data_IF_369315777025
#
_entry.id   IF_369315777025
#
_cell.length_a   1.000
_cell.length_b   1.000
_cell.length_c   1.000
_cell.angle_alpha   90.00
_cell.angle_beta   90.00
_cell.angle_gamma   90.00
#
_symmetry.space_group_name_H-M   'P 1'
#
loop_
_entity.id
_entity.type
_entity.pdbx_description
1 polymer ?
#
# COMPACT_ATOMS: atom_id res chain seq x y z
N UNK A 1 -2.54 33.75 19.75
CA UNK A 1 -4.01 33.94 19.57
C UNK A 1 -4.43 32.90 18.63
N UNK A 2 -4.73 32.10 19.47
CA UNK A 2 -5.75 31.09 18.57
C UNK A 2 -6.97 31.09 19.77
N UNK A 3 -7.57 32.21 18.98
CA UNK A 3 -9.43 31.94 19.05
C UNK A 3 -9.70 31.32 18.08
N UNK A 4 -9.85 29.84 18.39
CA UNK A 4 -10.58 29.09 17.68
C UNK A 4 -11.97 28.54 18.61
N UNK A 5 -13.02 29.09 17.99
CA UNK A 5 -14.27 28.64 18.10
C UNK A 5 -13.92 27.92 16.88
N UNK A 6 -14.52 26.31 17.00
CA UNK A 6 -14.35 25.25 16.23
C UNK A 6 -15.10 25.83 15.38
N UNK A 7 -14.69 25.48 13.81
CA UNK A 7 -15.29 25.75 12.61
C UNK A 7 -17.00 25.00 12.83
N UNK A 8 -16.98 23.43 13.03
CA UNK A 8 -17.99 23.13 13.44
C UNK A 8 -19.15 23.51 15.16
N UNK A 9 -18.60 24.23 15.69
CA UNK A 9 -19.52 25.04 16.59
C UNK A 9 -20.58 25.76 15.73
N UNK A 10 -19.92 26.78 15.38
CA UNK A 10 -20.51 27.38 14.45
C UNK A 10 -21.63 26.99 13.08
N UNK A 11 -21.04 25.97 12.41
CA UNK A 11 -22.07 25.23 11.80
C UNK A 11 -23.35 24.47 12.36
N UNK A 12 -23.07 23.76 13.47
CA UNK A 12 -24.27 23.20 14.33
C UNK A 12 -25.03 24.21 14.92
N UNK A 13 -25.01 25.22 15.17
CA UNK A 13 -25.82 26.87 15.07
C UNK A 13 -26.49 26.90 14.48
N UNK A 14 -26.16 26.52 13.15
CA UNK A 14 -26.59 27.69 11.79
C UNK A 14 -27.90 26.18 11.48
N UNK A 15 -27.25 25.21 11.81
CA UNK A 15 -28.30 24.13 11.00
C UNK A 15 -29.18 23.86 12.33
N UNK A 16 -28.74 24.12 13.53
CA UNK A 16 -30.25 24.20 15.18
C UNK A 16 -30.84 25.51 14.07
N UNK A 17 -30.28 26.61 14.53
CA UNK A 17 -31.22 27.75 13.61
C UNK A 17 -31.96 27.44 12.55
N UNK A 18 -31.56 26.79 11.70
CA UNK A 18 -32.40 26.50 10.52
C UNK A 18 -33.64 25.25 10.56
N UNK A 19 -33.39 24.28 11.49
CA UNK A 19 -33.67 23.41 12.21
C UNK A 19 -35.64 23.85 13.22
N UNK A 20 -34.79 24.53 13.81
CA UNK A 20 -35.78 25.92 14.74
C UNK A 20 -36.73 26.50 13.90
N UNK A 21 -36.51 26.75 12.97
CA UNK A 21 -37.34 27.67 12.10
C UNK A 21 -38.34 26.98 11.56
N UNK A 22 -37.84 25.45 11.12
CA UNK A 22 -38.57 24.26 10.42
C UNK A 22 -39.61 24.26 11.46
N UNK A 23 -39.66 24.02 12.81
CA UNK A 23 -40.08 23.11 13.68
C UNK A 23 -41.29 24.14 14.16
N UNK A 24 -41.08 25.32 14.29
CA UNK A 24 -41.64 26.69 14.40
C UNK A 24 -42.92 26.48 13.48
N UNK A 25 -42.91 26.15 12.20
CA UNK A 25 -44.20 25.97 11.40
C UNK A 25 -45.24 24.82 11.58
N UNK A 26 -44.61 24.11 12.05
CA UNK A 26 -45.48 22.77 12.54
C UNK A 26 -46.68 23.57 13.16
N UNK A 27 -47.70 21.98 12.55
CA UNK A 27 -48.80 21.71 13.84
C UNK A 27 -48.73 21.26 15.29
N UNK A 28 -49.45 21.41 16.00
CA UNK A 28 -49.45 20.80 17.66
C UNK A 28 -49.49 18.85 17.27
N UNK A 29 -50.18 18.83 16.41
CA UNK A 29 -50.59 17.02 15.56
C UNK A 29 -48.98 16.45 15.16
N UNK A 30 -48.22 17.63 14.46
CA UNK A 30 -47.04 17.02 13.67
C UNK A 30 -46.31 17.21 14.79
N UNK A 31 -45.82 18.43 15.89
CA UNK A 31 -44.79 18.22 16.76
C UNK A 31 -45.15 16.84 17.57
N UNK A 32 -46.22 16.67 17.76
CA UNK A 32 -46.56 14.97 18.34
C UNK A 32 -45.75 14.02 17.76
N UNK A 33 -46.50 13.85 16.60
CA UNK A 33 -45.41 13.05 16.07
C UNK A 33 -43.97 12.90 15.62
N UNK A 34 -43.66 14.06 15.51
CA UNK A 34 -42.22 14.60 15.54
C UNK A 34 -41.51 13.99 17.10
N UNK A 35 -42.31 14.58 18.20
CA UNK A 35 -41.85 13.93 19.68
C UNK A 35 -41.57 11.93 19.74
N UNK A 36 -42.42 11.36 19.24
CA UNK A 36 -42.12 9.91 19.46
C UNK A 36 -41.92 9.44 17.99
N UNK A 37 -41.62 9.69 16.88
CA UNK A 37 -41.12 9.16 16.22
C UNK A 37 -39.98 9.24 15.47
N UNK A 38 -39.02 9.37 16.04
CA UNK A 38 -37.14 9.35 14.98
C UNK A 38 -37.05 9.05 13.78
N UNK A 39 -38.00 8.12 12.99
CA UNK A 39 -37.72 8.63 12.07
C UNK A 39 -38.10 9.68 11.24
N UNK A 40 -38.70 10.43 11.45
CA UNK A 40 -39.14 11.54 11.12
C UNK A 40 -38.57 12.78 11.30
N UNK A 41 -37.56 12.49 12.67
CA UNK A 41 -36.30 13.25 13.35
C UNK A 41 -35.39 13.34 11.87
N UNK A 42 -35.22 11.98 11.69
CA UNK A 42 -33.98 11.51 10.49
C UNK A 42 -34.44 12.94 9.59
N UNK A 43 -35.72 12.45 8.84
CA UNK A 43 -36.03 13.19 7.72
C UNK A 43 -36.35 14.61 7.53
N UNK A 44 -36.41 15.50 9.10
CA UNK A 44 -36.15 16.46 9.35
C UNK A 44 -34.73 17.15 8.98
N UNK A 45 -34.22 16.29 9.49
CA UNK A 45 -32.17 16.72 9.55
C UNK A 45 -31.66 16.35 8.25
N UNK A 46 -32.45 15.61 7.32
CA UNK A 46 -31.67 14.95 6.44
C UNK A 46 -32.40 16.23 5.10
N UNK A 47 -33.27 16.92 5.16
CA UNK A 47 -34.09 18.14 4.41
C UNK A 47 -32.93 19.18 5.06
N UNK A 48 -32.26 19.38 5.83
CA UNK A 48 -31.47 20.40 6.18
C UNK A 48 -30.82 21.06 5.11
N UNK A 49 -31.09 22.11 4.51
CA UNK A 49 -30.57 22.42 3.52
C UNK A 49 -28.95 22.03 3.49
N UNK A 50 -28.18 22.54 4.87
CA UNK A 50 -26.75 22.34 5.09
C UNK A 50 -26.20 21.12 5.61
N UNK A 51 -27.36 19.96 5.47
CA UNK A 51 -26.86 18.70 5.49
C UNK A 51 -26.90 18.14 4.57
N UNK A 52 -28.22 18.81 3.80
CA UNK A 52 -28.29 18.04 1.86
C UNK A 52 -27.23 18.87 1.05
N UNK A 53 -26.36 19.69 1.27
CA UNK A 53 -24.86 20.21 0.37
C UNK A 53 -23.55 19.58 0.91
N UNK A 54 -24.21 18.90 2.23
CA UNK A 54 -22.50 17.98 2.56
C UNK A 54 -22.13 16.45 1.53
N UNK A 55 -23.18 16.46 1.22
CA UNK A 55 -22.54 15.15 0.01
C UNK A 55 -22.03 15.92 -1.21
N UNK A 56 -22.50 16.57 -1.86
CA UNK A 56 -22.20 17.35 -2.94
C UNK A 56 -20.39 18.28 -2.52
N UNK A 57 -20.80 18.69 -1.45
CA UNK A 57 -19.60 19.44 -1.46
C UNK A 57 -17.84 18.61 -1.37
N UNK A 58 -18.50 17.69 -0.33
CA UNK A 58 -17.65 16.07 -0.07
C UNK A 58 -17.15 15.80 -1.59
N UNK A 59 -17.95 15.67 -2.42
CA UNK A 59 -18.11 15.09 -4.12
C UNK A 59 -16.99 15.81 -4.55
N UNK A 60 -17.40 17.61 -4.80
CA UNK A 60 -16.78 18.70 -5.01
C UNK A 60 -15.02 18.76 -4.50
N UNK A 61 -15.22 18.25 -3.51
CA UNK A 61 -13.31 18.48 -2.50
C UNK A 61 -12.73 17.01 -3.17
N UNK A 62 -13.38 16.05 -3.28
CA UNK A 62 -13.01 14.84 -3.82
C UNK A 62 -12.43 14.81 -5.45
N UNK A 63 -13.33 15.08 -6.04
CA UNK A 63 -12.84 15.68 -7.50
C UNK A 63 -11.88 16.69 -7.62
N UNK A 64 -12.01 17.82 -7.01
CA UNK A 64 -11.01 18.90 -6.55
C UNK A 64 -9.42 17.94 -6.44
N UNK A 65 -9.71 17.63 -5.54
CA UNK A 65 -8.26 17.07 -4.71
C UNK A 65 -7.39 15.78 -5.96
N UNK A 66 -8.77 14.89 -6.45
CA UNK A 66 -8.49 14.43 -7.50
C UNK A 66 -7.71 14.72 -8.98
N UNK A 67 -8.15 15.69 -9.05
CA UNK A 67 -7.87 16.58 -10.40
C UNK A 67 -6.83 17.35 -9.88
N UNK A 68 -6.24 17.99 -8.93
CA UNK A 68 -5.01 18.47 -8.41
C UNK A 68 -4.02 17.10 -8.36
N UNK A 69 -4.41 16.12 -8.07
CA UNK A 69 -3.22 15.14 -8.06
C UNK A 69 -2.66 14.27 -9.02
N UNK A 70 -4.13 14.10 -9.93
CA UNK A 70 -3.68 13.73 -11.57
C UNK A 70 -2.83 15.39 -11.99
N UNK A 71 -3.16 16.32 -12.15
CA UNK A 71 -2.55 17.02 -12.31
C UNK A 71 -0.37 17.52 -11.83
N UNK A 72 -0.92 17.02 -10.84
CA UNK A 72 0.67 16.69 -9.41
C UNK A 72 1.57 15.60 -10.63
N UNK A 73 0.79 14.25 -10.56
CA UNK A 73 1.38 13.15 -11.27
C UNK A 73 1.98 14.02 -12.63
N UNK A 74 1.16 14.23 -13.54
CA UNK A 74 1.32 15.10 -14.73
C UNK A 74 2.81 15.79 -14.71
N UNK A 75 2.95 16.48 -13.72
CA UNK A 75 4.02 17.49 -13.81
C UNK A 75 5.08 16.82 -13.35
N UNK A 76 5.05 15.54 -12.63
CA UNK A 76 5.98 14.89 -12.13
C UNK A 76 7.23 13.99 -13.46
N UNK A 77 6.02 13.64 -14.52
CA UNK A 77 6.73 13.56 -15.40
C UNK A 77 7.75 14.02 -16.26
N UNK A 78 7.02 15.45 -16.08
CA UNK A 78 8.12 16.70 -16.84
C UNK A 78 9.57 17.05 -16.05
N UNK A 79 9.55 16.86 -14.80
CA UNK A 79 10.35 17.01 -13.97
C UNK A 79 11.75 16.13 -13.93
N UNK A 80 11.34 15.27 -14.28
CA UNK A 80 12.03 14.09 -14.41
C UNK A 80 12.60 13.93 -15.68
N UNK A 81 12.39 14.16 -16.68
CA UNK A 81 12.35 14.45 -18.42
C UNK A 81 13.39 15.85 -18.20
N UNK A 82 13.02 16.72 -17.19
CA UNK A 82 13.80 18.12 -17.50
C UNK A 82 15.29 17.79 -16.48
N UNK A 83 15.22 16.79 -15.32
CA UNK A 83 16.16 16.45 -14.95
C UNK A 83 17.36 15.63 -15.38
N UNK A 84 16.61 14.77 -16.37
CA UNK A 84 18.02 13.52 -16.81
C UNK A 84 18.38 14.88 -18.04
N UNK A 85 17.74 15.58 -18.65
CA UNK A 85 18.12 16.56 -19.77
C UNK A 85 18.94 17.30 -19.17
N UNK A 86 18.95 18.05 -18.12
CA UNK A 86 20.38 19.05 -17.58
C UNK A 86 21.41 18.25 -16.96
N UNK A 87 21.13 16.69 -16.29
CA UNK A 87 22.21 15.62 -15.98
C UNK A 87 22.99 15.17 -16.78
N UNK A 88 22.29 15.21 -18.36
CA UNK A 88 23.44 14.82 -19.45
C UNK A 88 23.50 15.53 -20.26
N UNK A 89 23.37 17.06 -20.21
CA UNK A 89 24.14 18.32 -20.40
C UNK A 89 25.02 18.41 -19.44
N UNK A 90 25.04 18.28 -18.26
CA UNK A 90 26.08 18.72 -17.65
C UNK A 90 27.28 17.77 -17.17
N UNK A 91 26.73 16.47 -17.92
CA UNK A 91 27.78 15.54 -18.41
C UNK A 91 28.66 15.62 -19.56
N UNK A 92 27.85 15.81 -20.97
CA UNK A 92 29.05 16.13 -21.99
C UNK A 92 29.92 17.42 -22.05
N UNK A 93 29.27 18.66 -21.04
CA UNK A 93 30.07 19.33 -21.22
C UNK A 93 31.14 19.65 -20.34
N UNK A 94 31.44 18.74 -19.01
CA UNK A 94 32.52 18.30 -18.12
C UNK A 94 33.61 17.58 -19.06
N UNK A 95 32.75 16.71 -20.41
CA UNK A 95 33.55 15.68 -21.28
C UNK A 95 34.15 17.11 -22.14
N UNK A 96 33.73 17.76 -22.92
CA UNK A 96 34.34 18.64 -23.83
C UNK A 96 35.19 19.66 -23.28
N UNK A 97 35.20 20.03 -21.75
CA UNK A 97 36.08 20.82 -20.94
C UNK A 97 37.28 20.09 -20.81
N UNK A 98 37.32 18.43 -20.74
CA UNK A 98 38.37 17.48 -20.43
C UNK A 98 39.16 17.64 -21.81
N UNK A 99 38.38 17.47 -23.05
CA UNK A 99 38.92 17.45 -24.41
C UNK A 99 39.87 18.82 -24.38
N UNK A 100 39.28 20.36 -24.09
CA UNK A 100 39.68 21.22 -24.45
C UNK A 100 40.56 21.50 -23.51
N UNK A 101 41.11 20.55 -22.32
CA UNK A 101 42.19 21.01 -21.61
C UNK A 101 43.83 19.94 -22.24
N UNK A 102 42.96 18.74 -23.16
CA UNK A 102 43.81 18.12 -24.14
C UNK A 102 44.47 18.66 -25.38
N UNK A 103 43.50 19.52 -25.85
CA UNK A 103 43.72 20.66 -26.96
C UNK A 103 44.73 21.44 -26.67
N UNK A 104 44.44 22.30 -25.62
CA UNK A 104 45.10 23.34 -25.18
C UNK A 104 46.78 22.78 -24.69
N UNK A 105 47.11 21.53 -24.44
CA UNK A 105 48.10 21.21 -24.06
C UNK A 105 49.12 20.58 -25.36
N UNK A 106 47.82 20.27 -26.17
CA UNK A 106 48.84 20.20 -27.95
C UNK A 106 49.04 21.19 -28.46
N UNK A 107 48.54 22.30 -28.45
CA UNK A 107 49.06 23.80 -29.04
C UNK A 107 49.94 24.47 -28.39
N UNK A 108 50.61 23.84 -26.88
CA UNK A 108 51.89 24.14 -26.23
C UNK A 108 51.32 25.46 -25.29
N UNK A 109 49.74 25.72 -24.92
CA UNK A 109 49.22 27.11 -24.30
C UNK A 109 49.12 26.49 -22.35
N UNK A 110 49.54 25.37 -22.59
CA UNK A 110 49.79 24.84 -20.71
C UNK A 110 51.10 23.98 -21.13
N UNK A 111 51.82 24.21 -19.74
CA UNK A 111 52.76 23.91 -19.41
C UNK A 111 52.07 22.04 -19.08
N UNK A 112 53.04 20.84 -18.94
CA UNK A 112 53.12 19.55 -18.50
C UNK A 112 52.48 19.66 -17.76
N UNK A 113 53.40 20.03 -16.21
CA UNK A 113 53.14 19.98 -14.78
C UNK A 113 51.52 20.56 -14.40
N UNK A 114 50.58 21.52 -15.24
CA UNK A 114 49.36 22.14 -15.60
C UNK A 114 48.67 21.28 -15.82
N UNK A 115 48.76 20.85 -17.37
CA UNK A 115 48.22 19.70 -17.76
C UNK A 115 47.13 18.39 -17.08
N UNK A 116 48.35 18.18 -16.45
CA UNK A 116 48.37 16.77 -15.35
C UNK A 116 47.62 17.26 -14.09
N UNK A 117 47.59 18.28 -13.69
CA UNK A 117 46.82 18.54 -12.77
C UNK A 117 45.24 19.19 -13.43
N UNK A 118 44.83 19.83 -14.34
CA UNK A 118 43.80 20.31 -14.80
C UNK A 118 42.51 18.91 -15.64
N UNK A 119 43.34 17.86 -16.05
CA UNK A 119 43.19 16.40 -17.00
C UNK A 119 42.72 16.16 -15.63
N UNK A 120 43.59 15.41 -14.43
CA UNK A 120 42.63 14.69 -13.32
C UNK A 120 41.56 15.31 -13.07
N UNK A 121 42.00 16.58 -12.44
CA UNK A 121 40.10 17.31 -12.33
C UNK A 121 39.08 17.27 -13.04
N UNK A 122 39.12 17.20 -14.15
CA UNK A 122 38.83 17.43 -14.99
C UNK A 122 37.94 16.26 -15.86
N UNK A 123 38.81 15.46 -15.72
CA UNK A 123 37.87 13.53 -16.21
C UNK A 123 37.67 13.12 -14.93
N UNK A 124 38.06 13.17 -13.67
CA UNK A 124 37.08 12.49 -12.69
C UNK A 124 36.03 14.09 -12.37
N UNK A 125 35.90 14.40 -12.90
CA UNK A 125 34.42 15.69 -12.48
C UNK A 125 33.69 15.47 -13.83
N UNK A 126 33.54 14.79 -15.12
CA UNK A 126 33.24 14.44 -15.86
C UNK A 126 32.52 12.89 -15.94
N UNK A 127 33.63 11.73 -15.09
CA UNK A 127 33.64 10.44 -14.90
C UNK A 127 32.26 10.33 -14.00
N UNK A 128 32.31 11.18 -12.92
CA UNK A 128 31.20 11.92 -12.07
C UNK A 128 30.09 12.22 -12.05
N UNK A 129 29.92 12.83 -13.35
CA UNK A 129 28.82 13.25 -13.94
C UNK A 129 28.21 11.89 -14.89
N UNK A 130 28.89 11.38 -15.38
CA UNK A 130 28.15 10.45 -16.65
C UNK A 130 27.96 9.47 -15.27
N UNK A 131 28.74 8.88 -14.35
CA UNK A 131 28.19 7.39 -13.44
C UNK A 131 26.69 8.38 -13.00
N UNK A 132 27.00 9.96 -12.30
CA UNK A 132 25.23 10.24 -11.87
C UNK A 132 24.07 10.36 -12.78
N UNK A 133 24.76 10.59 -14.12
CA UNK A 133 23.35 10.38 -15.25
C UNK A 133 22.94 9.15 -15.54
N UNK A 134 24.17 8.28 -15.70
CA UNK A 134 23.73 6.94 -15.71
C UNK A 134 22.79 6.20 -15.00
N UNK A 135 23.20 6.49 -13.87
CA UNK A 135 22.57 5.89 -12.38
C UNK A 135 20.89 6.75 -11.99
N UNK A 136 20.97 8.18 -12.66
CA UNK A 136 19.65 8.74 -12.41
C UNK A 136 18.72 7.38 -13.96
N UNK A 137 19.31 7.46 -14.83
CA UNK A 137 18.70 6.93 -16.05
C UNK A 137 18.10 5.52 -15.41
N UNK A 138 19.01 4.87 -14.60
CA UNK A 138 18.74 3.24 -14.13
C UNK A 138 17.43 3.29 -13.10
N UNK A 139 17.37 4.81 -12.39
CA UNK A 139 16.77 4.76 -11.04
C UNK A 139 14.95 4.70 -11.04
N UNK A 140 14.88 5.81 -12.80
CA UNK A 140 13.89 6.44 -13.11
C UNK A 140 13.10 5.17 -14.10
N UNK A 141 13.95 3.91 -14.56
CA UNK A 141 13.69 3.14 -15.27
C UNK A 141 12.94 1.55 -14.32
N UNK A 142 13.77 1.74 -12.84
CA UNK A 142 13.12 0.64 -11.71
C UNK A 142 11.93 1.52 -11.36
N UNK A 143 11.95 2.97 -11.30
CA UNK A 143 10.40 3.39 -11.15
C UNK A 143 9.23 3.18 -11.60
N UNK A 144 9.66 3.02 -12.74
CA UNK A 144 8.25 2.76 -13.49
C UNK A 144 8.65 1.12 -13.72
N UNK A 145 9.17 0.51 -13.68
CA UNK A 145 8.79 -0.83 -12.97
C UNK A 145 8.49 -1.29 -12.23
N UNK A 146 8.32 -0.48 -10.75
CA UNK A 146 7.94 -0.25 -9.56
C UNK A 146 6.45 0.20 -9.51
N UNK A 147 6.02 1.21 -10.38
CA UNK A 147 4.89 1.93 -10.75
C UNK A 147 3.90 0.87 -12.06
N UNK A 148 4.58 -0.09 -12.61
CA UNK A 148 4.08 -1.14 -13.42
C UNK A 148 3.54 -2.39 -12.80
N UNK A 149 4.25 -2.65 -11.77
CA UNK A 149 4.06 -4.21 -11.02
C UNK A 149 2.55 -3.32 -9.98
N UNK A 150 1.70 -4.63 -10.31
CA UNK A 150 0.20 -4.77 -9.78
C UNK A 150 0.20 -3.70 -7.89
N UNK A 151 -0.27 -2.45 -7.57
CA UNK A 151 -0.13 -1.97 -6.46
C UNK A 151 -0.11 -2.76 -5.32
N UNK A 152 0.97 -2.70 -4.54
CA UNK A 152 1.07 -3.43 -3.52
C UNK A 152 0.13 -2.59 -2.56
N UNK A 153 -0.65 -3.19 -1.81
CA UNK A 153 -1.84 -3.64 -0.93
C UNK A 153 -1.83 -2.02 -0.02
N UNK A 154 -2.20 -0.67 -0.15
CA UNK A 154 -1.63 0.12 0.70
C UNK A 154 -1.97 -0.76 2.66
N UNK A 155 -1.17 0.15 3.43
CA UNK A 155 -1.53 -0.05 4.74
C UNK A 155 -2.64 -0.03 4.96
N UNK A 156 -3.72 -0.32 4.56
CA UNK A 156 -4.96 0.22 5.42
C UNK A 156 -5.12 -1.66 5.15
N UNK A 157 -6.66 -1.88 5.61
CA UNK A 157 -7.46 -3.35 5.28
C UNK A 157 -8.53 -3.57 4.48
N UNK A 158 -7.56 -3.56 2.91
CA UNK A 158 -8.55 -4.17 2.10
C UNK A 158 -9.49 -5.46 2.73
N UNK A 159 -10.50 -5.49 2.87
CA UNK A 159 -11.34 -6.61 3.05
C UNK A 159 -11.87 -6.76 1.16
N UNK A 160 -10.74 -7.49 0.82
CA UNK A 160 -11.73 -7.78 -0.55
C UNK A 160 -12.52 -9.38 -0.44
N UNK A 161 -13.36 -9.02 0.99
CA UNK A 161 -14.41 -9.68 0.97
C UNK A 161 -15.89 -8.47 -0.46
N UNK A 162 -15.82 -8.92 -1.60
CA UNK A 162 -17.13 -8.40 -2.52
C UNK A 162 -18.15 -9.21 -1.96
N UNK A 163 -19.11 -8.90 -1.99
CA UNK A 163 -20.70 -9.32 -1.17
C UNK A 163 -20.76 -9.81 -2.86
N UNK A 164 -20.70 -11.18 -3.44
CA UNK A 164 -21.63 -11.49 -4.52
C UNK A 164 -23.09 -11.30 -4.13
N UNK A 165 -23.63 -10.39 -4.70
CA UNK A 165 -25.02 -10.03 -4.57
C UNK A 165 -25.63 -11.30 -5.92
N UNK A 166 -25.88 -12.29 -5.36
CA UNK A 166 -26.79 -13.60 -5.77
C UNK A 166 -28.08 -12.60 -5.87
N UNK A 167 -28.44 -11.35 -6.82
CA UNK A 167 -30.13 -11.73 -6.93
C UNK A 167 -31.04 -12.53 -7.20
N UNK A 168 -31.38 -12.80 -5.89
CA UNK A 168 -32.54 -14.07 -5.68
C UNK A 168 -33.85 -13.26 -4.97
N UNK A 169 -34.80 -13.21 -5.56
CA UNK A 169 -36.49 -12.83 -5.69
C UNK A 169 -36.38 -13.85 -5.05
N UNK A 170 -37.54 -13.54 -3.70
CA UNK A 170 -38.24 -13.96 -2.32
C UNK A 170 -37.67 -14.05 -1.62
N UNK A 171 -38.32 -13.03 -0.29
CA UNK A 171 -38.54 -13.51 0.57
C UNK A 171 -38.07 -13.92 1.55
N UNK A 172 -37.23 -13.99 1.90
CA UNK A 172 -36.28 -14.46 3.28
C UNK A 172 -34.85 -13.52 3.49
N UNK A 173 -35.17 -13.10 4.25
CA UNK A 173 -33.24 -12.77 4.93
C UNK A 173 -32.42 -13.52 4.46
N UNK A 174 -31.81 -13.57 3.73
CA UNK A 174 -30.58 -14.59 3.16
C UNK A 174 -29.43 -14.09 4.09
N UNK A 175 -28.63 -14.43 5.43
CA UNK A 175 -27.51 -13.47 5.73
C UNK A 175 -26.52 -14.64 5.23
N UNK A 176 -25.86 -13.82 4.48
CA UNK A 176 -24.13 -13.85 4.06
C UNK A 176 -23.15 -14.67 4.96
N UNK A 177 -22.77 -15.69 4.41
CA UNK A 177 -22.04 -16.59 5.06
C UNK A 177 -20.41 -16.59 4.58
N UNK A 178 -19.60 -16.63 5.41
CA UNK A 178 -18.19 -16.91 5.01
C UNK A 178 -17.74 -18.30 4.91
N UNK A 179 -17.66 -19.71 4.04
CA UNK A 179 -16.84 -20.66 4.38
C UNK A 179 -16.28 -20.66 5.50
N UNK A 180 -15.13 -20.40 4.89
CA UNK A 180 -13.88 -20.41 5.36
C UNK A 180 -12.64 -19.16 5.30
N UNK A 181 -12.56 -18.34 6.34
CA UNK A 181 -11.95 -17.47 6.39
C UNK A 181 -10.43 -17.31 7.29
N UNK A 182 -9.38 -16.93 6.86
CA UNK A 182 -8.51 -16.61 7.19
C UNK A 182 -7.95 -15.32 8.09
N UNK A 183 -7.50 -15.36 9.07
CA UNK A 183 -7.14 -13.99 9.95
C UNK A 183 -5.88 -14.50 9.89
N UNK A 184 -5.51 -13.57 9.11
CA UNK A 184 -3.87 -13.44 9.49
C UNK A 184 -3.14 -12.28 10.10
N UNK A 185 -1.96 -12.82 10.85
CA UNK A 185 -1.62 -11.80 12.04
C UNK A 185 -0.50 -11.76 11.72
N UNK A 186 0.76 -10.82 10.93
CA UNK A 186 1.80 -10.39 11.00
C UNK A 186 2.80 -9.32 11.55
N UNK A 187 3.66 -9.68 12.37
CA UNK A 187 4.62 -8.67 12.83
C UNK A 187 5.94 -9.08 12.71
N UNK A 188 7.02 -8.01 13.41
CA UNK A 188 8.36 -8.85 13.51
C UNK A 188 8.45 -9.08 14.85
N UNK A 189 7.66 -8.55 16.30
CA UNK A 189 8.29 -9.03 18.01
C UNK A 189 6.82 -10.61 17.57
N UNK A 190 7.51 -11.44 17.99
CA UNK A 190 6.86 -12.86 17.91
C UNK A 190 6.02 -12.59 19.11
N UNK A 191 6.31 -11.89 20.53
CA UNK A 191 5.57 -12.02 22.01
C UNK A 191 4.22 -11.80 22.02
N UNK A 192 4.45 -10.70 20.51
CA UNK A 192 2.68 -10.15 20.86
C UNK A 192 1.79 -10.70 19.82
N UNK A 193 2.67 -11.02 18.33
CA UNK A 193 1.51 -11.71 17.78
C UNK A 193 1.01 -13.13 18.53
N UNK A 194 1.89 -14.10 19.12
CA UNK A 194 1.40 -15.63 19.74
C UNK A 194 0.17 -14.61 20.96
N UNK A 195 0.22 -14.05 21.76
CA UNK A 195 -0.52 -13.15 22.77
C UNK A 195 -1.95 -12.89 21.74
N UNK A 196 -1.20 -12.19 21.11
CA UNK A 196 -2.63 -11.28 19.91
C UNK A 196 -3.51 -12.68 19.51
N UNK A 197 -2.68 -13.96 18.80
CA UNK A 197 -3.32 -14.93 18.18
C UNK A 197 -4.27 -15.42 19.37
N UNK A 198 -3.56 -15.67 20.71
CA UNK A 198 -4.79 -16.23 21.55
C UNK A 198 -5.80 -15.70 21.99
N UNK A 199 -5.84 -13.53 22.00
CA UNK A 199 -6.73 -13.17 22.20
C UNK A 199 -8.30 -13.08 21.11
N UNK A 200 -7.53 -13.51 20.07
CA UNK A 200 -8.17 -13.12 18.22
C UNK A 200 -9.09 -15.05 18.24
N UNK A 201 -8.40 -16.26 18.64
CA UNK A 201 -9.21 -17.41 19.05
C UNK A 201 -9.98 -17.18 20.12
N UNK A 202 -9.60 -16.61 21.29
CA UNK A 202 -10.55 -16.61 22.46
C UNK A 202 -11.95 -15.75 21.98
N UNK A 203 -11.87 -14.56 21.05
CA UNK A 203 -12.78 -13.54 20.69
C UNK A 203 -13.62 -14.02 19.53
N UNK A 204 -13.00 -14.75 18.46
CA UNK A 204 -13.72 -15.88 18.10
C UNK A 204 -15.07 -16.97 18.48
N UNK A 205 -14.31 -17.59 19.87
CA UNK A 205 -15.34 -18.23 20.10
C UNK A 205 -16.47 -17.82 20.47
N UNK A 206 -16.13 -16.51 21.32
CA UNK A 206 -17.40 -15.52 22.35
C UNK A 206 -18.04 -14.99 21.34
N UNK A 207 -17.87 -14.62 20.11
CA UNK A 207 -18.94 -14.09 18.98
C UNK A 207 -19.25 -15.44 18.05
N UNK A 208 -19.21 -16.48 18.94
CA UNK A 208 -19.95 -17.81 18.13
C UNK A 208 -19.45 -18.22 16.75
N UNK A 209 -18.29 -18.36 16.33
CA UNK A 209 -17.38 -18.29 14.95
C UNK A 209 -16.92 -19.77 15.63
N UNK A 210 -16.74 -20.60 14.55
CA UNK A 210 -16.16 -21.79 14.45
C UNK A 210 -14.74 -22.12 14.28
N UNK A 211 -13.62 -21.67 14.83
CA UNK A 211 -12.28 -21.97 14.69
C UNK A 211 -11.83 -23.35 14.37
N UNK A 212 -11.71 -23.41 13.17
CA UNK A 212 -10.97 -24.67 12.47
C UNK A 212 -9.88 -24.85 12.77
N UNK A 213 -8.86 -24.13 12.36
CA UNK A 213 -7.31 -24.43 13.05
C UNK A 213 -6.56 -23.23 13.21
N UNK A 214 -5.64 -23.20 14.46
CA UNK A 214 -4.77 -21.72 14.63
C UNK A 214 -3.28 -22.14 14.45
N UNK A 215 -2.92 -22.02 13.34
CA UNK A 215 -1.03 -22.57 13.31
C UNK A 215 -0.10 -20.99 12.97
N UNK A 216 0.75 -21.53 12.83
CA UNK A 216 2.21 -20.87 12.92
C UNK A 216 2.49 -21.11 11.37
N UNK A 217 3.00 -20.22 10.38
CA UNK A 217 3.73 -19.99 9.28
C UNK A 217 5.10 -19.69 9.74
N UNK A 218 5.91 -20.23 8.81
CA UNK A 218 7.35 -20.26 8.92
C UNK A 218 7.94 -18.26 8.60
N UNK A 219 8.35 -17.68 9.73
CA UNK A 219 9.32 -16.91 9.41
C UNK A 219 9.86 -16.45 8.25
N UNK A 220 9.42 -15.11 7.80
CA UNK A 220 10.49 -14.29 6.18
C UNK A 220 11.21 -13.86 7.21
N UNK A 221 12.67 -13.99 6.80
CA UNK A 221 13.69 -13.14 7.07
C UNK A 221 13.93 -12.41 5.70
N UNK A 222 14.30 -11.14 6.12
CA UNK A 222 14.87 -9.99 5.20
C UNK A 222 15.71 -9.26 6.00
N UNK A 223 17.08 -9.39 4.80
CA UNK A 223 18.32 -8.56 5.25
C UNK A 223 17.97 -7.05 4.63
N UNK A 224 18.33 -5.63 5.92
CA UNK A 224 18.26 -4.53 5.84
C UNK A 224 19.55 -4.50 6.20
N UNK A 225 20.00 -3.54 5.29
CA UNK A 225 21.30 -2.78 4.88
C UNK A 225 21.81 -1.70 5.35
N UNK A 226 22.61 -1.02 5.53
CA UNK A 226 22.30 0.31 5.92
C UNK A 226 23.81 0.90 5.95
N UNK A 227 23.86 1.89 4.43
CA UNK A 227 25.07 1.97 3.74
C UNK A 227 25.58 3.20 4.22
N UNK A 228 27.17 3.80 4.25
CA UNK A 228 27.69 5.01 4.75
C UNK A 228 27.34 5.96 3.58
N UNK A 229 26.87 7.06 4.54
CA UNK A 229 26.77 8.46 3.76
C UNK A 229 27.57 8.87 2.39
N UNK A 230 27.13 8.51 1.19
CA UNK A 230 27.82 8.61 0.05
C UNK A 230 28.83 7.93 -0.44
N UNK A 231 28.41 6.40 0.32
CA UNK A 231 29.09 5.44 0.04
C UNK A 231 28.10 3.87 0.16
N UNK A 232 29.06 3.22 -1.04
CA UNK A 232 28.19 1.45 -1.04
C UNK A 232 28.91 0.90 0.13
N UNK A 233 29.88 1.56 0.90
CA UNK A 233 29.86 0.51 2.20
C UNK A 233 29.13 0.29 3.19
N UNK A 234 28.70 -0.66 3.20
CA UNK A 234 27.56 -1.32 4.40
C UNK A 234 28.35 -0.76 6.01
N UNK A 235 27.66 -0.34 6.75
CA UNK A 235 27.31 0.43 7.59
C UNK A 235 27.02 -0.57 8.53
N UNK A 236 25.64 -0.95 8.78
CA UNK A 236 24.97 -1.53 9.17
C UNK A 236 24.38 -2.61 8.92
N UNK A 237 24.37 -3.86 9.71
CA UNK A 237 23.53 -5.30 8.74
C UNK A 237 22.92 -5.92 9.47
N UNK A 238 21.26 -6.06 9.81
CA UNK A 238 19.93 -6.15 10.99
C UNK A 238 19.16 -7.19 9.77
N UNK A 239 19.06 -8.20 10.31
CA UNK A 239 18.36 -9.67 9.76
C UNK A 239 16.90 -9.02 10.74
N UNK A 240 15.97 -8.95 9.85
CA UNK A 240 14.51 -8.58 10.44
C UNK A 240 13.68 -9.42 10.20
N UNK A 241 13.16 -10.62 11.00
CA UNK A 241 12.23 -11.75 10.72
C UNK A 241 10.50 -11.29 10.87
N UNK A 242 10.12 -11.57 9.71
CA UNK A 242 8.62 -11.37 9.83
C UNK A 242 7.94 -12.52 10.43
N UNK A 243 7.05 -12.82 11.45
CA UNK A 243 6.21 -14.04 11.65
C UNK A 243 5.04 -13.53 11.47
N UNK A 244 4.63 -14.90 11.15
CA UNK A 244 2.83 -14.73 10.53
C UNK A 244 2.24 -16.18 11.33
N UNK A 245 1.18 -15.94 11.64
CA UNK A 245 0.15 -16.44 12.54
C UNK A 245 -1.30 -16.41 11.54
N UNK A 246 -1.99 -17.49 11.62
CA UNK A 246 -3.14 -17.16 10.98
C UNK A 246 -4.02 -18.17 11.79
N UNK A 247 -5.47 -18.00 12.28
CA UNK A 247 -6.62 -18.41 12.46
C UNK A 247 -7.23 -18.25 11.58
N UNK A 248 -8.09 -19.57 10.76
CA UNK A 248 -8.98 -20.07 10.26
C UNK A 248 -10.50 -20.37 11.06
N UNK A 249 -11.53 -19.52 10.33
CA UNK A 249 -12.41 -19.57 10.92
C UNK A 249 -13.61 -19.94 9.54
N UNK A 250 -14.46 -20.55 9.99
CA UNK A 250 -15.28 -21.31 9.29
C UNK A 250 -17.25 -21.04 9.92
N UNK A 251 -17.61 -20.91 8.73
CA UNK A 251 -19.51 -20.68 8.72
C UNK A 251 -19.35 -19.42 9.61
N UNK A 252 -18.48 -18.08 8.65
CA UNK A 252 -18.39 -16.97 9.15
C UNK A 252 -19.62 -15.94 8.99
N UNK A 253 -20.60 -15.30 9.76
CA UNK A 253 -21.84 -14.78 9.55
C UNK A 253 -21.34 -13.27 8.92
N UNK A 254 -21.49 -12.69 8.14
CA UNK A 254 -21.31 -11.23 7.68
C UNK A 254 -21.41 -10.34 8.79
N UNK A 255 -23.21 -10.20 9.31
CA UNK A 255 -22.66 -8.79 10.25
C UNK A 255 -22.52 -9.01 11.30
N UNK A 256 -22.05 -10.48 11.99
CA UNK A 256 -20.98 -10.65 12.80
C UNK A 256 -19.35 -10.85 12.81
N UNK A 257 -19.50 -10.81 11.41
CA UNK A 257 -17.92 -10.28 11.12
C UNK A 257 -17.31 -9.22 11.49
N UNK A 258 -18.57 -8.48 10.56
CA UNK A 258 -18.20 -6.49 10.80
C UNK A 258 -17.77 -6.25 12.25
N UNK A 259 -18.66 -6.39 13.20
CA UNK A 259 -18.64 -6.21 14.69
C UNK A 259 -17.07 -6.62 14.91
N UNK A 260 -17.25 -8.25 14.69
CA UNK A 260 -15.88 -8.60 14.97
C UNK A 260 -14.52 -8.00 14.37
N UNK A 261 -14.40 -7.69 13.06
CA UNK A 261 -13.74 -6.53 12.74
C UNK A 261 -12.87 -5.58 13.32
N UNK A 262 -14.17 -4.83 13.71
CA UNK A 262 -14.30 -3.28 14.49
C UNK A 262 -13.55 -3.73 16.15
N UNK A 263 -13.79 -4.88 16.44
CA UNK A 263 -13.54 -5.11 17.88
C UNK A 263 -11.58 -5.19 17.85
N UNK A 264 -11.62 -6.55 16.73
CA UNK A 264 -9.85 -6.91 16.79
C UNK A 264 -9.14 -5.40 16.22
N UNK A 265 -9.61 -4.38 15.56
CA UNK A 265 -8.99 -3.14 14.94
C UNK A 265 -8.71 -2.52 16.28
N UNK A 266 -9.97 -2.36 17.36
CA UNK A 266 -9.70 -1.66 18.17
C UNK A 266 -8.61 -1.67 19.65
N UNK A 267 -8.19 -3.06 19.22
CA UNK A 267 -7.33 -4.00 20.27
C UNK A 267 -6.21 -3.98 19.37
N UNK A 268 -5.87 -3.45 18.26
CA UNK A 268 -4.72 -4.02 17.60
C UNK A 268 -3.91 -3.59 18.30
N UNK A 269 -2.51 -4.27 19.02
CA UNK A 269 -0.85 -3.85 19.13
C UNK A 269 0.04 -3.36 17.95
N UNK A 270 0.68 -2.35 18.69
CA UNK A 270 1.62 -1.48 17.86
C UNK A 270 2.38 -2.63 17.31
N UNK A 271 2.92 -2.29 15.71
CA UNK A 271 3.42 -2.80 15.09
C UNK A 271 3.32 -4.40 14.64
N UNK A 272 1.61 -4.33 14.68
CA UNK A 272 1.27 -5.76 14.55
C UNK A 272 0.04 -5.50 13.24
N UNK A 273 -0.01 -6.55 12.47
CA UNK A 273 -1.03 -5.86 10.78
C UNK A 273 -1.58 -7.58 10.89
N UNK A 274 -3.46 -7.04 10.91
CA UNK A 274 -3.91 -7.97 10.81
C UNK A 274 -4.60 -7.92 9.03
N UNK A 275 -4.88 -9.12 8.76
CA UNK A 275 -5.40 -9.14 7.40
C UNK A 275 -6.91 -10.48 7.59
N UNK A 276 -7.70 -10.00 7.22
CA UNK A 276 -9.03 -10.32 6.59
C UNK A 276 -9.12 -11.36 5.21
N UNK A 277 -8.78 -12.75 5.13
CA UNK A 277 -8.71 -13.26 3.27
C UNK A 277 -9.65 -14.31 3.32
N UNK A 278 -10.05 -14.56 2.64
CA UNK A 278 -11.05 -15.90 2.05
C UNK A 278 -9.98 -16.87 1.96
N UNK A 279 -9.98 -17.76 2.66
CA UNK A 279 -8.99 -18.93 2.29
C UNK A 279 -9.27 -19.77 0.76
N UNK A 280 -7.65 -19.53 0.44
CA UNK A 280 -7.76 -20.10 -1.40
C UNK A 280 -6.06 -21.40 -0.71
N UNK A 281 -6.32 -22.74 -1.60
CA UNK A 281 -5.32 -23.17 -1.61
C UNK A 281 -3.88 -22.81 -2.01
N UNK A 282 -3.82 -21.78 -2.77
CA UNK A 282 -2.51 -21.18 -2.69
C UNK A 282 -1.62 -20.89 -1.04
N UNK A 283 -2.96 -20.59 0.09
CA UNK A 283 -2.58 -20.21 1.35
C UNK A 283 -1.98 -21.51 2.28
N UNK A 284 -2.95 -22.50 2.05
CA UNK A 284 -1.97 -23.97 2.31
C UNK A 284 -0.77 -24.10 1.63
N UNK A 285 -0.56 -24.22 0.43
CA UNK A 285 0.57 -24.77 -0.46
C UNK A 285 1.82 -23.80 0.45
N UNK A 286 1.70 -22.29 0.78
CA UNK A 286 2.21 -21.37 1.08
C UNK A 286 2.27 -21.91 2.48
N UNK A 287 1.87 -22.80 3.30
CA UNK A 287 2.06 -22.92 4.68
C UNK A 287 3.44 -24.44 4.82
N UNK A 288 3.41 -25.15 3.42
CA UNK A 288 4.37 -26.59 3.63
C UNK A 288 5.96 -25.63 2.87
N UNK A 289 6.97 -26.64 3.15
CA UNK A 289 8.27 -26.21 2.54
C UNK A 289 8.14 -27.13 1.64
N UNK A 290 8.67 -25.95 0.31
CA UNK A 290 8.43 -27.10 -0.79
C UNK A 290 9.81 -28.26 -0.87
N UNK A 291 9.37 -28.87 -1.13
CA UNK A 291 10.40 -30.44 -1.73
C UNK A 291 10.71 -29.93 -3.29
N UNK A 292 11.73 -29.55 -3.03
CA UNK A 292 13.41 -29.31 -4.36
C UNK A 292 13.20 -30.56 -4.78
N UNK A 293 13.61 -31.30 -4.67
CA UNK A 293 14.46 -32.86 -5.15
C UNK A 293 12.90 -33.19 -6.43
N UNK A 294 11.50 -33.01 -5.46
CA UNK A 294 10.33 -33.39 -6.29
C UNK A 294 10.09 -32.19 -7.58
N UNK A 295 10.66 -30.68 -6.89
CA UNK A 295 10.31 -30.10 -8.20
C UNK A 295 12.01 -30.30 -9.34
N UNK A 296 12.78 -30.14 -8.51
CA UNK A 296 13.55 -30.34 -9.76
C UNK A 296 13.31 -32.08 -10.59
N UNK A 297 13.30 -32.76 -10.08
CA UNK A 297 12.66 -33.99 -10.43
C UNK A 297 11.71 -34.19 -11.87
N UNK A 298 10.79 -33.08 -11.01
CA UNK A 298 9.42 -32.77 -12.51
C UNK A 298 9.75 -31.74 -13.68
N UNK A 299 10.98 -30.97 -13.05
CA UNK A 299 11.14 -29.83 -14.23
C UNK A 299 12.25 -30.93 -15.13
N UNK A 300 13.04 -31.70 -14.41
CA UNK A 300 13.89 -32.60 -15.29
C UNK A 300 13.25 -33.68 -16.49
N UNK A 301 12.09 -33.82 -15.74
CA UNK A 301 11.31 -35.08 -17.24
C UNK A 301 10.08 -33.82 -17.93
N UNK A 302 10.07 -32.36 -17.26
CA UNK A 302 9.42 -31.69 -18.34
C UNK A 302 10.14 -31.48 -19.37
N UNK A 303 11.66 -31.51 -19.30
CA UNK A 303 12.77 -30.99 -20.01
C UNK A 303 13.01 -32.21 -21.03
N UNK A 304 12.75 -33.79 -20.51
CA UNK A 304 12.94 -34.33 -21.43
C UNK A 304 11.62 -34.47 -22.77
N UNK A 305 10.63 -33.56 -22.04
CA UNK A 305 9.57 -33.75 -22.92
C UNK A 305 10.25 -32.74 -24.31
N UNK A 306 11.10 -32.00 -24.38
CA UNK A 306 11.74 -31.43 -25.44
C UNK A 306 12.58 -32.66 -26.59
N UNK A 307 12.73 -32.84 -27.33
CA UNK A 307 12.98 -33.89 -28.86
C UNK A 307 14.80 -33.71 -28.67
N UNK A 308 15.41 -32.19 -28.12
CA UNK A 308 16.53 -32.06 -28.55
C UNK A 308 17.41 -32.66 -27.92
N UNK A 309 16.74 -32.08 -26.15
CA UNK A 309 17.11 -33.15 -24.97
C UNK A 309 17.30 -34.71 -24.86
N UNK A 310 15.97 -35.11 -25.63
CA UNK A 310 16.07 -36.28 -25.85
C UNK A 310 17.62 -36.97 -26.35
N UNK A 311 17.19 -36.31 -27.87
CA UNK A 311 18.31 -36.50 -28.23
C UNK A 311 19.97 -36.65 -28.12
N UNK A 312 20.09 -35.67 -27.09
CA UNK A 312 21.22 -35.15 -26.32
C UNK A 312 21.97 -36.13 -25.15
N UNK A 313 20.52 -36.68 -24.87
CA UNK A 313 20.82 -37.74 -23.59
C UNK A 313 20.88 -39.47 -24.38
N UNK A 314 20.75 -39.34 -25.51
CA UNK A 314 20.93 -41.13 -26.37
C UNK A 314 19.73 -41.58 -26.45
N UNK A 315 18.38 -41.32 -26.45
CA UNK A 315 17.23 -41.84 -26.17
C UNK A 315 16.38 -41.65 -27.16
N UNK A 316 17.02 -40.96 -27.79
CA UNK A 316 16.34 -41.00 -29.10
C UNK A 316 17.53 -40.72 -30.84
#
# INVERSE_FOLDING_TARGET
MYSGQSAYDSLIDVCLNSAMASVRTLSMEQLNELLYNESRLDSLIDNLPQIRCLPTEREAGLAQNKSLAEWNLAQETKLDQLRVQVRFVAAQEADDDAEGATKAFLSGAISAEQFLKDLLEKKTLAHLRKVKSDRLLTILRDQQYAQAAPSVPQRIVVLSLSPTIVECEHKYQVIFRYDLLNVRIQGYDFTYIEKFQSYIDRMARRFNFNVVESYAVAAQTQRVVVYKPNSTIVDNDINLALYDRVVRLSNVAAPHLQLFITLVETHLPIGVTVTFKQHEKADEDYRYIPDLLLKQKQEELKSLDNPIVRRNLGWE
#
